data_IF_181181404437
#
_entry.id   IF_181181404437
#
_cell.length_a   1.000
_cell.length_b   1.000
_cell.length_c   1.000
_cell.angle_alpha   90.00
_cell.angle_beta   90.00
_cell.angle_gamma   90.00
#
_symmetry.space_group_name_H-M   'P 1'
#
loop_
_entity.id
_entity.type
_entity.pdbx_description
1 polymer ?
#
# COMPACT_ATOMS: atom_id res chain seq x y z
N UNK A 1 -30.68 -23.53 -47.80
CA UNK A 1 -30.85 -23.62 -46.48
C UNK A 1 -29.41 -23.49 -45.80
N UNK A 2 -28.46 -22.71 -46.47
CA UNK A 2 -27.62 -22.94 -45.82
C UNK A 2 -26.69 -20.88 -45.82
N UNK A 3 -27.80 -20.41 -45.53
CA UNK A 3 -27.08 -19.04 -44.96
C UNK A 3 -27.42 -18.45 -43.48
N UNK A 4 -28.26 -19.22 -42.58
CA UNK A 4 -28.91 -19.24 -41.56
C UNK A 4 -27.89 -19.18 -40.44
N UNK A 5 -26.85 -20.36 -40.53
CA UNK A 5 -26.02 -20.85 -39.57
C UNK A 5 -24.84 -20.17 -39.28
N UNK A 6 -24.50 -19.30 -40.24
CA UNK A 6 -23.49 -18.75 -40.66
C UNK A 6 -23.60 -17.74 -39.67
N UNK A 7 -24.42 -16.96 -39.89
CA UNK A 7 -24.56 -15.67 -38.96
C UNK A 7 -24.75 -15.74 -37.14
N UNK A 8 -25.11 -17.11 -37.10
CA UNK A 8 -25.35 -17.36 -35.69
C UNK A 8 -23.87 -17.39 -34.94
N UNK A 9 -23.40 -17.93 -35.83
CA UNK A 9 -21.92 -18.29 -35.28
C UNK A 9 -21.00 -16.69 -35.49
N UNK A 10 -21.49 -16.27 -36.09
CA UNK A 10 -20.50 -14.69 -36.11
C UNK A 10 -21.05 -13.47 -34.98
N UNK A 11 -22.46 -13.43 -34.56
CA UNK A 11 -22.73 -13.12 -33.27
C UNK A 11 -22.00 -13.40 -31.98
N UNK A 12 -22.37 -14.78 -32.07
CA UNK A 12 -21.64 -15.05 -30.75
C UNK A 12 -19.81 -15.36 -30.39
N UNK A 13 -19.56 -14.98 -31.50
CA UNK A 13 -17.99 -14.64 -31.49
C UNK A 13 -17.47 -13.27 -30.99
N UNK A 14 -18.59 -12.49 -31.04
CA UNK A 14 -18.24 -10.56 -31.10
C UNK A 14 -18.62 -10.56 -29.99
N UNK A 15 -20.09 -11.50 -28.89
CA UNK A 15 -20.13 -11.11 -27.92
C UNK A 15 -18.55 -11.51 -26.51
N UNK A 16 -18.13 -12.99 -27.03
CA UNK A 16 -16.76 -13.36 -26.26
C UNK A 16 -15.80 -12.84 -26.35
N UNK A 17 -15.79 -11.06 -26.64
CA UNK A 17 -14.39 -10.21 -26.75
C UNK A 17 -14.85 -9.21 -25.90
N UNK A 18 -15.83 -8.91 -25.34
CA UNK A 18 -16.52 -7.95 -24.37
C UNK A 18 -16.45 -8.32 -23.03
N UNK A 19 -15.59 -9.66 -22.45
CA UNK A 19 -15.32 -9.57 -20.93
C UNK A 19 -14.41 -9.73 -21.18
N UNK A 20 -13.07 -8.72 -21.63
CA UNK A 20 -11.95 -8.52 -21.17
C UNK A 20 -11.80 -7.22 -20.06
N UNK A 21 -12.68 -7.48 -18.76
CA UNK A 21 -12.30 -6.96 -17.67
C UNK A 21 -11.21 -6.41 -17.73
N UNK A 22 -10.27 -5.31 -17.60
CA UNK A 22 -9.55 -4.67 -16.83
C UNK A 22 -8.88 -5.80 -15.95
N UNK A 23 -8.20 -6.20 -15.98
CA UNK A 23 -7.59 -6.82 -14.65
C UNK A 23 -6.49 -5.98 -14.00
N UNK A 24 -6.75 -5.57 -13.19
CA UNK A 24 -5.86 -4.59 -12.73
C UNK A 24 -4.36 -4.98 -13.25
N UNK A 25 -3.52 -4.00 -14.07
CA UNK A 25 -2.37 -4.72 -14.36
C UNK A 25 -0.83 -4.74 -13.47
N UNK A 26 -0.79 -6.12 -12.56
CA UNK A 26 0.28 -6.33 -12.24
C UNK A 26 1.42 -5.37 -12.39
N UNK A 27 2.24 -4.80 -11.53
CA UNK A 27 2.94 -3.76 -11.55
C UNK A 27 4.44 -4.72 -12.17
N UNK A 28 4.43 -5.47 -11.83
CA UNK A 28 5.67 -6.42 -11.71
C UNK A 28 6.89 -5.59 -10.58
N UNK A 29 6.16 -4.53 -9.75
CA UNK A 29 6.98 -3.89 -9.09
C UNK A 29 7.50 -4.54 -7.81
N UNK A 30 8.92 -4.77 -7.84
CA UNK A 30 9.12 -5.49 -6.24
C UNK A 30 9.37 -4.07 -5.49
N UNK A 31 8.26 -4.81 -4.12
CA UNK A 31 9.13 -3.91 -3.18
C UNK A 31 9.73 -4.48 -2.17
N UNK A 32 10.83 -2.89 -1.71
CA UNK A 32 11.87 -3.26 -0.93
C UNK A 32 11.54 -2.86 0.23
N UNK A 33 10.96 -3.06 1.22
CA UNK A 33 11.05 -2.32 2.72
C UNK A 33 12.01 -3.29 3.97
N UNK A 34 11.83 -2.33 4.99
CA UNK A 34 12.31 -2.83 5.95
C UNK A 34 13.39 -2.13 6.89
N UNK A 35 13.30 -2.01 8.18
CA UNK A 35 14.14 -1.12 9.24
C UNK A 35 15.85 -1.56 9.38
N UNK A 36 15.65 -2.66 8.38
CA UNK A 36 17.49 -2.59 8.06
C UNK A 36 17.74 -2.40 7.16
N UNK A 37 17.18 -1.93 5.67
CA UNK A 37 17.17 -2.07 4.42
C UNK A 37 17.02 -3.12 4.09
N UNK A 38 16.11 -4.58 4.86
CA UNK A 38 16.46 -5.51 4.51
C UNK A 38 15.54 -5.84 3.11
N UNK A 39 15.96 -6.37 2.08
CA UNK A 39 15.30 -6.45 0.55
C UNK A 39 14.30 -7.60 1.18
N UNK A 40 12.97 -6.76 0.93
CA UNK A 40 11.88 -7.85 0.62
C UNK A 40 11.53 -8.02 -0.88
N UNK A 41 11.62 -9.43 -1.59
CA UNK A 41 11.50 -9.73 -2.62
C UNK A 41 9.87 -9.78 -2.77
N UNK A 42 9.68 -9.09 -4.07
CA UNK A 42 7.96 -9.46 -4.44
C UNK A 42 7.71 -10.40 -3.52
N UNK A 43 8.37 -11.17 -4.11
CA UNK A 43 7.95 -13.10 -3.85
C UNK A 43 7.77 -13.15 -2.02
N UNK A 44 7.86 -12.49 -1.46
CA UNK A 44 7.93 -12.66 -0.05
C UNK A 44 6.89 -12.10 0.28
N UNK A 45 6.25 -10.74 -0.54
CA UNK A 45 4.84 -10.80 0.15
C UNK A 45 3.90 -11.37 -0.20
N UNK A 46 2.98 -11.31 0.33
CA UNK A 46 1.47 -12.12 0.11
C UNK A 46 0.81 -11.97 -1.15
N UNK A 47 0.53 -10.48 -1.39
CA UNK A 47 -0.08 -9.92 -2.37
C UNK A 47 0.88 -8.82 -3.21
N UNK A 48 0.59 -8.51 -4.52
CA UNK A 48 1.54 -8.16 -5.72
C UNK A 48 0.50 -6.39 -5.61
N UNK A 49 1.64 -5.60 -5.45
CA UNK A 49 1.54 -4.07 -6.18
C UNK A 49 1.02 -4.15 -7.12
N UNK A 50 0.03 -2.59 -7.87
CA UNK A 50 -0.53 -2.42 -9.05
C UNK A 50 -0.66 -0.77 -9.10
N UNK A 51 -0.77 -0.75 -10.61
CA UNK A 51 -1.02 0.37 -11.11
C UNK A 51 -2.67 0.57 -10.74
N UNK A 52 -3.24 2.11 -10.38
CA UNK A 52 -4.31 2.75 -10.23
C UNK A 52 -4.09 4.20 -10.84
N UNK A 53 -4.29 4.26 -12.32
CA UNK A 53 -3.69 5.37 -13.29
C UNK A 53 -2.38 5.41 -13.15
N UNK A 54 -1.87 6.32 -12.78
CA UNK A 54 -0.69 6.45 -11.91
C UNK A 54 -0.05 6.00 -10.83
N UNK A 55 -1.08 6.06 -10.29
CA UNK A 55 -0.46 5.48 -8.64
C UNK A 55 -0.11 3.99 -7.85
N UNK A 56 0.83 3.47 -7.64
CA UNK A 56 1.66 2.56 -7.35
C UNK A 56 0.79 2.25 -6.07
N UNK A 57 -0.20 1.31 -5.79
CA UNK A 57 -1.13 0.72 -4.99
C UNK A 57 -0.15 -0.38 -4.19
N UNK A 58 0.16 -0.26 -2.81
CA UNK A 58 0.73 -1.32 -2.53
C UNK A 58 0.41 -2.00 -1.07
N UNK A 59 0.24 -3.38 -0.84
CA UNK A 59 -0.76 -4.13 0.31
C UNK A 59 -0.10 -3.68 1.77
N UNK A 60 -1.06 -2.68 2.06
CA UNK A 60 -1.07 -2.00 3.46
C UNK A 60 -0.22 -2.68 4.27
N UNK A 61 -1.03 -3.73 5.27
CA UNK A 61 -0.80 -4.73 6.38
C UNK A 61 0.54 -5.22 5.95
N UNK A 62 0.47 -5.65 5.21
CA UNK A 62 2.11 -6.44 4.50
C UNK A 62 3.01 -5.61 4.83
N UNK A 63 3.06 -4.05 3.65
CA UNK A 63 4.51 -3.83 3.93
C UNK A 63 4.55 -2.75 5.45
N UNK A 64 3.30 -2.44 5.90
CA UNK A 64 3.44 -1.77 7.32
C UNK A 64 3.82 -2.78 8.44
N UNK A 65 4.32 -4.12 8.32
CA UNK A 65 4.53 -5.56 9.12
C UNK A 65 6.18 -5.49 8.87
N UNK A 66 6.50 -5.30 7.67
CA UNK A 66 7.81 -5.40 6.76
C UNK A 66 8.84 -4.12 7.67
N UNK A 67 7.90 -3.41 7.48
CA UNK A 67 8.14 -1.69 8.16
C UNK A 67 8.37 -1.68 10.16
N UNK A 68 7.85 -3.10 10.52
CA UNK A 68 7.85 -2.86 11.84
C UNK A 68 6.43 -2.62 12.38
N UNK A 69 5.86 -2.25 11.93
CA UNK A 69 4.68 -1.68 12.24
C UNK A 69 3.47 -2.52 12.69
N UNK A 70 3.06 -2.73 13.54
CA UNK A 70 1.36 -2.86 13.87
C UNK A 70 0.15 -2.50 12.91
N UNK A 71 -0.25 -4.15 12.29
CA UNK A 71 -1.13 -3.73 11.73
C UNK A 71 -2.20 -4.49 11.45
N UNK A 72 -3.67 -3.64 11.34
CA UNK A 72 -4.73 -4.48 11.68
C UNK A 72 -5.78 -4.16 10.68
N UNK A 73 -6.64 -4.95 10.45
CA UNK A 73 -7.34 -4.76 9.00
C UNK A 73 -9.22 -5.54 9.61
N UNK A 74 -9.95 -4.65 9.95
CA UNK A 74 -11.16 -5.08 10.07
C UNK A 74 -12.31 -5.29 8.90
N UNK A 75 -12.23 -6.27 8.46
CA UNK A 75 -13.02 -6.91 7.10
C UNK A 75 -14.45 -6.17 7.25
N UNK A 76 -14.98 -6.52 8.54
CA UNK A 76 -16.33 -6.47 9.27
C UNK A 76 -16.88 -4.34 8.78
N UNK A 77 -15.90 -4.11 9.17
CA UNK A 77 -15.99 -2.39 9.06
C UNK A 77 -15.35 -1.48 7.95
N UNK A 78 -14.59 -2.34 7.64
CA UNK A 78 -14.20 -2.06 6.35
C UNK A 78 -12.97 -0.86 6.43
N UNK A 79 -12.01 -1.34 7.73
CA UNK A 79 -11.17 -0.48 8.34
C UNK A 79 -10.04 -1.12 8.32
N UNK A 80 -8.91 -0.32 8.19
CA UNK A 80 -7.75 -0.47 8.87
C UNK A 80 -6.87 0.63 10.02
N UNK A 81 -6.05 0.01 10.42
CA UNK A 81 -5.31 0.75 12.03
C UNK A 81 -3.84 0.05 11.89
N UNK A 82 -2.97 1.51 11.45
CA UNK A 82 -1.84 1.08 11.24
C UNK A 82 -1.15 1.69 12.20
N UNK A 83 -0.22 1.30 12.99
CA UNK A 83 0.44 2.12 14.44
C UNK A 83 1.91 1.86 13.99
N UNK A 84 3.03 2.82 14.50
CA UNK A 84 4.26 2.71 14.75
C UNK A 84 4.59 2.31 15.70
N UNK A 85 3.57 2.55 17.28
CA UNK A 85 4.38 2.06 18.58
C UNK A 85 4.80 3.24 19.18
N UNK A 86 5.30 4.46 18.08
CA UNK A 86 6.31 5.47 19.08
C UNK A 86 5.47 6.34 19.23
N UNK A 87 5.19 7.25 17.64
CA UNK A 87 4.87 8.44 17.17
C UNK A 87 3.20 8.71 17.11
N UNK A 88 2.75 7.44 15.95
CA UNK A 88 1.13 7.75 15.23
C UNK A 88 0.91 6.63 15.28
N UNK A 89 -0.34 6.33 15.38
CA UNK A 89 -1.13 5.58 14.56
C UNK A 89 -2.05 6.29 13.44
N UNK A 90 -2.47 5.61 12.30
CA UNK A 90 -3.57 5.71 11.14
C UNK A 90 -4.45 5.18 11.44
N UNK A 91 -5.94 5.35 11.18
CA UNK A 91 -7.13 4.91 10.84
C UNK A 91 -7.53 4.99 9.37
N UNK A 92 -7.48 3.89 8.51
CA UNK A 92 -8.15 4.62 6.95
C UNK A 92 -9.47 3.26 6.99
N UNK A 93 -10.21 4.07 6.27
CA UNK A 93 -11.44 3.26 5.93
C UNK A 93 -11.18 2.98 4.00
N UNK A 94 -12.22 1.98 3.83
CA UNK A 94 -12.39 1.51 2.22
C UNK A 94 -13.19 2.50 2.07
N UNK A 95 -12.68 3.02 0.69
CA UNK A 95 -13.32 3.79 -0.27
C UNK A 95 -12.69 5.09 0.33
N UNK A 96 -12.22 5.78 1.31
CA UNK A 96 -11.63 7.10 1.69
C UNK A 96 -10.41 7.44 1.39
N UNK A 97 -10.07 8.30 0.89
CA UNK A 97 -8.63 9.04 0.45
C UNK A 97 -8.28 9.69 1.75
N UNK A 98 -8.77 10.23 2.95
CA UNK A 98 -8.33 11.12 4.08
C UNK A 98 -8.11 9.93 5.06
N UNK A 99 -7.35 9.34 5.54
CA UNK A 99 -6.91 8.69 6.53
C UNK A 99 -7.20 9.99 8.10
N UNK A 100 -7.23 9.21 9.14
CA UNK A 100 -7.21 9.85 10.61
C UNK A 100 -6.11 9.22 11.04
N UNK A 101 -4.72 10.21 10.82
CA UNK A 101 -3.44 10.62 11.70
C UNK A 101 -3.60 10.75 13.27
N UNK A 102 -3.41 10.34 14.29
CA UNK A 102 -3.35 10.33 15.64
C UNK A 102 -2.18 10.30 16.72
N UNK A 103 -1.28 11.08 16.98
CA UNK A 103 -0.09 10.86 17.61
C UNK A 103 -0.24 10.62 19.20
N UNK A 104 0.65 9.87 19.54
CA UNK A 104 0.84 9.13 20.86
C UNK A 104 1.34 9.78 21.52
N UNK A 105 1.98 11.07 21.98
CA UNK A 105 2.46 12.10 22.33
C UNK A 105 1.18 12.39 23.08
N UNK A 106 0.60 12.68 24.23
CA UNK A 106 -0.05 13.13 25.19
C UNK A 106 -0.11 14.66 25.14
N UNK A 107 0.75 15.08 25.12
CA UNK A 107 1.26 16.41 25.39
C UNK A 107 0.79 17.29 23.98
N UNK A 108 1.00 16.67 22.88
CA UNK A 108 0.30 16.87 21.56
C UNK A 108 -0.69 16.10 20.90
N UNK A 109 -1.72 16.18 21.65
CA UNK A 109 -2.92 14.85 21.23
C UNK A 109 -3.23 15.79 19.43
N UNK A 110 -2.36 15.51 18.60
CA UNK A 110 -2.41 16.46 17.18
C UNK A 110 -2.80 15.09 16.60
N UNK A 111 -4.64 15.01 15.83
CA UNK A 111 -4.71 14.60 15.10
C UNK A 111 -5.14 15.26 13.42
N UNK A 112 -4.50 14.49 12.61
CA UNK A 112 -4.65 15.32 11.37
C UNK A 112 -5.45 14.35 10.35
N UNK A 113 -5.84 14.90 9.17
CA UNK A 113 -6.63 14.04 8.30
C UNK A 113 -5.59 14.89 7.12
N UNK A 114 -5.06 13.59 5.89
CA UNK A 114 -3.85 13.76 5.29
C UNK A 114 -4.91 13.41 3.84
N UNK A 115 -4.95 13.98 2.46
CA UNK A 115 -5.39 13.76 1.50
C UNK A 115 -4.36 12.55 0.67
N UNK A 116 -4.70 11.23 0.49
CA UNK A 116 -3.73 10.77 -0.41
C UNK A 116 -4.50 10.67 -2.05
N UNK A 117 -3.68 10.24 -2.82
CA UNK A 117 -3.81 10.56 -4.30
C UNK A 117 -4.85 9.36 -4.59
N UNK A 118 -5.25 8.39 -4.01
CA UNK A 118 -6.31 7.24 -4.15
C UNK A 118 -6.30 7.02 -2.85
N UNK A 119 -7.92 6.54 -3.03
CA UNK A 119 -8.56 5.78 -1.86
C UNK A 119 -7.74 4.59 -1.50
N UNK A 120 -7.74 3.93 -0.25
CA UNK A 120 -7.82 2.42 0.17
C UNK A 120 -8.66 1.90 -0.82
N UNK A 121 -8.34 0.98 -1.43
CA UNK A 121 -9.24 0.11 -2.31
C UNK A 121 -9.21 -1.52 -1.28
N UNK A 122 -9.85 -2.37 -1.33
CA UNK A 122 -9.63 -4.05 -0.86
C UNK A 122 -9.87 -4.80 -2.22
N UNK A 123 -9.17 -5.68 -2.63
CA UNK A 123 -8.55 -6.62 -3.50
C UNK A 123 -8.28 -7.66 -2.54
N UNK A 124 -9.60 -8.95 -3.13
CA UNK A 124 -9.76 -10.22 -2.38
C UNK A 124 -9.37 -10.48 -1.13
N UNK A 125 -9.94 -8.99 -0.36
CA UNK A 125 -9.92 -9.24 1.40
C UNK A 125 -8.38 -8.38 1.20
N UNK A 126 -7.77 -8.05 1.38
CA UNK A 126 -6.29 -7.54 1.09
C UNK A 126 -6.62 -6.06 1.00
N UNK A 127 -6.41 -5.00 1.95
CA UNK A 127 -6.19 -3.43 1.51
C UNK A 127 -4.86 -3.06 0.94
N UNK A 128 -5.28 -1.91 0.36
CA UNK A 128 -4.79 -1.13 -0.75
C UNK A 128 -4.47 0.11 -0.14
N UNK A 129 -2.99 0.86 -0.75
CA UNK A 129 -2.97 1.86 -0.24
C UNK A 129 -1.88 2.52 -1.07
N UNK A 130 -1.77 3.94 -1.74
CA UNK A 130 -0.53 4.86 -2.39
C UNK A 130 0.34 4.26 -1.39
N UNK A 131 1.78 4.30 -2.22
CA UNK A 131 2.65 3.50 -1.52
C UNK A 131 3.39 4.62 -0.64
N UNK A 132 3.02 5.93 -1.47
CA UNK A 132 3.34 7.43 -0.77
C UNK A 132 2.71 7.86 0.75
N UNK A 133 1.68 6.89 1.07
CA UNK A 133 0.84 6.86 2.13
C UNK A 133 2.07 6.35 3.56
N UNK A 134 2.84 5.64 2.74
CA UNK A 134 4.14 5.73 4.30
C UNK A 134 4.88 6.48 4.60
N UNK A 135 5.20 7.92 3.53
CA UNK A 135 5.91 9.19 3.75
C UNK A 135 5.09 9.74 5.39
N UNK A 136 4.20 9.21 5.44
CA UNK A 136 3.90 10.52 6.62
C UNK A 136 3.94 9.59 7.84
N UNK A 137 4.53 8.27 7.86
CA UNK A 137 5.27 7.40 8.84
C UNK A 137 6.81 7.84 8.74
N UNK A 138 7.13 8.48 8.65
CA UNK A 138 8.74 8.69 8.00
C UNK A 138 9.54 8.22 7.70
N UNK A 139 9.14 7.52 6.33
CA UNK A 139 9.76 6.81 5.29
C UNK A 139 9.78 7.45 4.08
N UNK A 140 10.85 7.08 3.59
CA UNK A 140 11.05 7.36 1.70
C UNK A 140 10.70 6.23 1.36
N UNK A 141 10.13 6.94 0.11
CA UNK A 141 9.57 6.00 -0.67
C UNK A 141 10.05 6.17 -2.18
N UNK A 142 11.21 5.39 -2.91
CA UNK A 142 11.70 5.68 -3.74
C UNK A 142 11.67 5.15 -5.19
N UNK A 143 11.67 5.41 -6.26
CA UNK A 143 10.76 4.48 -7.61
C UNK A 143 12.02 4.24 -8.83
N UNK A 144 12.36 2.82 -8.38
CA UNK A 144 13.54 2.71 -9.08
C UNK A 144 13.16 1.81 -10.41
N UNK A 145 13.96 1.28 -11.36
CA UNK A 145 13.51 0.14 -12.89
C UNK A 145 13.08 -1.10 -11.52
N UNK A 146 11.34 -1.17 -12.09
CA UNK A 146 10.71 -2.18 -11.69
C UNK A 146 11.05 -2.31 -10.00
N UNK A 147 11.21 -1.41 -9.49
CA UNK A 147 11.00 -1.66 -7.83
C UNK A 147 10.80 -0.12 -7.14
N UNK A 148 10.28 -0.48 -6.18
CA UNK A 148 9.93 0.84 -5.19
C UNK A 148 10.37 -0.16 -3.47
N UNK A 149 11.14 0.95 -3.08
CA UNK A 149 11.92 1.19 -1.90
C UNK A 149 11.30 1.73 -0.91
N UNK A 150 10.52 1.41 -0.03
CA UNK A 150 10.28 1.92 1.26
C UNK A 150 11.07 1.65 2.57
N UNK A 151 11.59 2.39 3.55
CA UNK A 151 12.00 2.34 4.12
C UNK A 151 12.54 4.04 5.06
N UNK A 152 12.63 3.50 6.48
CA UNK A 152 12.66 4.77 7.50
C UNK A 152 13.64 5.45 6.85
N UNK A 153 13.30 7.15 6.93
CA UNK A 153 13.90 8.18 6.70
C UNK A 153 15.20 8.21 7.00
N UNK A 154 14.78 8.24 8.65
CA UNK A 154 15.81 8.65 10.02
C UNK A 154 16.78 7.34 10.18
N UNK A 155 17.85 7.31 10.02
CA UNK A 155 18.78 6.49 9.99
C UNK A 155 18.79 6.06 11.45
N UNK A 156 19.06 5.14 11.54
CA UNK A 156 17.96 4.21 12.64
C UNK A 156 18.59 4.34 13.89
N UNK A 157 17.71 4.24 15.20
CA UNK A 157 17.94 4.48 16.29
C UNK A 157 19.16 4.47 17.37
N UNK A 158 20.08 3.70 16.49
CA UNK A 158 21.45 3.75 16.60
C UNK A 158 22.42 4.83 16.57
N UNK A 159 22.02 5.85 15.58
CA UNK A 159 22.37 6.83 15.03
C UNK A 159 22.10 8.25 16.56
N UNK A 160 21.08 7.78 17.58
CA UNK A 160 20.17 8.42 18.01
C UNK A 160 21.18 8.28 19.61
N UNK A 161 21.43 6.90 19.74
CA UNK A 161 22.04 6.65 20.56
C UNK A 161 23.74 7.46 20.87
N UNK A 162 24.35 7.35 19.46
CA UNK A 162 25.96 7.94 19.38
C UNK A 162 25.68 9.15 19.45
N UNK A 163 24.74 9.99 18.92
CA UNK A 163 24.71 11.46 19.27
C UNK A 163 24.78 11.57 20.84
N UNK A 164 23.77 10.82 21.45
CA UNK A 164 23.15 11.01 22.67
C UNK A 164 24.68 10.38 23.56
N UNK A 165 25.29 9.27 23.28
CA UNK A 165 26.50 9.30 23.71
C UNK A 165 27.70 10.19 23.73
N UNK A 166 28.15 11.03 22.43
CA UNK A 166 29.00 12.15 22.17
C UNK A 166 28.75 13.58 23.24
N UNK A 167 27.30 13.76 24.02
CA UNK A 167 27.03 14.64 24.34
C UNK A 167 27.66 14.61 26.35
N UNK A 168 28.59 13.72 26.32
CA UNK A 168 29.28 13.58 27.73
C UNK A 168 30.49 13.94 27.98
#
# INVERSE_FOLDING_TARGET
MKGKELLTLAVALVLALALTGCAPKDAGVAILTGLDKKELAQGDLPCRSYYEGETLMVPLCEVARALGYSAEWDSANQTAIIDDEYIQKATLTAGSKTPLFEGHLQVINMSREVELAEALTVQEGTPYVPAEFFTEFLNEVEYGEGIVTIAPSVAGLDDIGDFLAGLH
#
